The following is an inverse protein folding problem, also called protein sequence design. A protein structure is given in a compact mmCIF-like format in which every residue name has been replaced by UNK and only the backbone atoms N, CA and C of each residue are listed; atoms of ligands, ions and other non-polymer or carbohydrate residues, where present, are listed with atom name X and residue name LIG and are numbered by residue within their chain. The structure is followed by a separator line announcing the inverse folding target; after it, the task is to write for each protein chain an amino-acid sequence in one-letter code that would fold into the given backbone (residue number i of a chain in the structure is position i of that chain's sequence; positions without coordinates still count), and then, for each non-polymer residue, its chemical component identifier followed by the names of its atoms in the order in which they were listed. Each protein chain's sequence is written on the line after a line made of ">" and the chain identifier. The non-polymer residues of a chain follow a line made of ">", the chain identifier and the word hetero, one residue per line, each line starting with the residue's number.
data_IF_880241965381
#
_entry.id   IF_880241965381
#
_cell.length_a   1.000
_cell.length_b   1.000
_cell.length_c   1.000
_cell.angle_alpha   90.00
_cell.angle_beta   90.00
_cell.angle_gamma   90.00
#
_symmetry.space_group_name_H-M   'P 1'
#
loop_
_entity.id
_entity.type
_entity.pdbx_description
1 polymer ?
#
# COMPACT_ATOMS: atom_id res chain seq x y z
N UNK A 1 9.84 34.83 -0.93
CA UNK A 1 8.95 35.84 -1.52
C UNK A 1 8.48 36.00 -3.12
N UNK A 2 9.66 36.60 -3.90
CA UNK A 2 8.97 37.13 -5.25
C UNK A 2 9.03 35.88 -6.57
N UNK A 3 9.70 34.59 -5.80
CA UNK A 3 9.57 33.28 -6.38
C UNK A 3 7.84 32.88 -5.73
N UNK A 4 8.00 32.95 -4.68
CA UNK A 4 6.07 32.78 -4.49
C UNK A 4 5.05 33.16 -4.97
N UNK A 5 5.37 34.47 -5.31
CA UNK A 5 4.43 35.89 -5.90
C UNK A 5 4.02 35.00 -7.44
N UNK A 6 5.21 34.66 -7.87
CA UNK A 6 5.18 34.21 -9.43
C UNK A 6 4.43 33.07 -9.49
N UNK A 7 4.78 31.81 -8.27
CA UNK A 7 3.78 30.32 -8.00
C UNK A 7 2.57 30.76 -8.18
N UNK A 8 2.09 31.36 -7.08
CA UNK A 8 0.99 32.15 -6.76
C UNK A 8 -0.19 32.42 -8.01
N UNK A 9 0.74 33.06 -8.52
CA UNK A 9 -0.10 34.34 -9.81
C UNK A 9 0.02 32.87 -10.69
N UNK A 10 0.85 32.35 -11.04
CA UNK A 10 0.63 31.54 -11.94
C UNK A 10 -0.60 30.53 -11.83
N UNK A 11 -0.34 30.33 -10.69
CA UNK A 11 -1.95 29.53 -9.80
C UNK A 11 -3.05 30.25 -9.74
N UNK A 12 -3.11 31.38 -10.51
CA UNK A 12 -4.41 32.09 -10.93
C UNK A 12 -4.65 32.80 -9.99
N UNK A 13 -3.58 32.94 -9.13
CA UNK A 13 -4.37 33.89 -7.56
C UNK A 13 -4.20 35.29 -8.12
N UNK A 14 -4.93 36.14 -7.92
CA UNK A 14 -4.65 37.65 -8.34
C UNK A 14 -4.24 38.48 -7.14
N UNK A 15 -2.81 38.28 -7.46
CA UNK A 15 -2.15 38.97 -6.40
C UNK A 15 -1.73 40.64 -7.25
N UNK A 16 -1.39 41.29 -6.22
CA UNK A 16 -1.47 42.66 -6.78
C UNK A 16 -0.24 43.76 -5.82
N UNK A 17 0.71 44.66 -6.20
CA UNK A 17 1.31 45.27 -5.40
C UNK A 17 1.33 46.49 -5.41
N UNK A 18 0.86 46.95 -4.22
CA UNK A 18 1.07 48.73 -3.82
C UNK A 18 2.67 49.29 -3.65
N UNK A 19 2.75 49.99 -4.55
CA UNK A 19 4.41 51.10 -4.19
C UNK A 19 4.32 52.24 -3.18
N UNK A 20 4.97 52.35 -2.34
CA UNK A 20 4.92 53.63 -1.13
C UNK A 20 5.40 53.27 -0.40
N UNK A 21 5.03 54.09 0.81
CA UNK A 21 4.72 54.38 2.39
C UNK A 21 3.63 53.70 2.76
N UNK A 22 4.05 52.37 3.07
CA UNK A 22 2.48 51.53 3.27
C UNK A 22 2.36 50.68 2.19
N UNK A 23 3.04 50.40 1.42
CA UNK A 23 2.82 49.40 0.00
C UNK A 23 2.72 48.17 0.45
N UNK A 24 2.76 47.39 -0.15
CA UNK A 24 3.10 45.85 0.15
C UNK A 24 2.49 44.78 -1.10
N UNK A 25 2.33 43.73 -0.75
CA UNK A 25 1.59 42.68 -1.90
C UNK A 25 0.36 42.02 -0.65
N UNK A 26 -0.88 42.08 -1.63
CA UNK A 26 -1.73 42.30 -1.27
C UNK A 26 -3.21 41.04 -2.35
N UNK A 27 -3.74 40.46 -1.95
CA UNK A 27 -4.62 39.58 -2.45
C UNK A 27 -5.89 40.49 -3.02
N UNK A 28 -6.64 40.07 -3.78
CA UNK A 28 -7.46 41.42 -4.44
C UNK A 28 -8.47 40.86 -3.20
N UNK A 29 -9.42 42.18 -2.38
CA UNK A 29 -10.11 41.81 -1.12
C UNK A 29 -11.44 41.20 -1.41
N UNK A 30 -11.88 40.64 -2.97
CA UNK A 30 -13.16 40.10 -3.31
C UNK A 30 -12.58 38.68 -3.93
N UNK A 31 -11.32 38.64 -3.67
CA UNK A 31 -10.84 36.78 -4.50
C UNK A 31 -10.96 36.19 -2.94
N UNK A 32 -12.44 35.34 -3.67
CA UNK A 32 -13.21 33.89 -3.22
C UNK A 32 -12.28 33.38 -4.26
N UNK A 33 -11.45 32.26 -3.32
CA UNK A 33 -10.66 30.84 -4.45
C UNK A 33 -12.11 30.54 -5.23
N UNK A 34 -12.02 31.02 -6.56
CA UNK A 34 -12.80 30.59 -7.41
C UNK A 34 -12.73 29.01 -7.93
N UNK A 35 -13.80 28.75 -8.09
CA UNK A 35 -14.08 27.25 -8.33
C UNK A 35 -12.80 27.50 -10.42
N UNK A 36 -12.57 28.59 -10.76
CA UNK A 36 -11.75 28.82 -12.19
C UNK A 36 -10.14 28.45 -11.79
N UNK A 37 -9.85 28.40 -10.71
CA UNK A 37 -8.27 27.42 -10.31
C UNK A 37 -8.22 26.57 -10.54
N UNK A 38 -9.46 25.19 -10.17
CA UNK A 38 -9.21 23.78 -10.64
C UNK A 38 -10.31 23.68 -11.95
N UNK A 39 -9.40 23.05 -12.98
CA UNK A 39 -10.52 22.69 -14.26
C UNK A 39 -11.04 21.92 -13.57
N UNK A 40 -12.36 21.42 -14.53
CA UNK A 40 -13.33 20.40 -14.63
C UNK A 40 -12.86 18.97 -14.26
N UNK A 41 -11.56 18.78 -15.06
CA UNK A 41 -11.00 17.31 -15.18
C UNK A 41 -10.00 17.72 -13.62
N UNK A 42 -9.34 18.18 -12.99
CA UNK A 42 -9.06 18.27 -11.67
C UNK A 42 -10.31 18.27 -10.95
N UNK A 43 -11.00 19.13 -11.00
CA UNK A 43 -12.20 18.61 -10.28
C UNK A 43 -12.60 17.44 -9.72
N UNK A 44 -13.24 16.84 -11.20
CA UNK A 44 -13.06 15.45 -11.13
C UNK A 44 -12.15 13.97 -10.95
N UNK A 45 -11.01 14.57 -11.31
CA UNK A 45 -9.83 13.65 -10.45
C UNK A 45 -9.97 13.92 -8.59
N UNK A 46 -10.14 14.66 -8.35
CA UNK A 46 -10.33 15.24 -6.77
C UNK A 46 -11.48 14.47 -6.28
N UNK A 47 -12.95 14.42 -6.69
CA UNK A 47 -13.91 13.93 -6.26
C UNK A 47 -13.43 11.85 -6.82
N UNK A 48 -12.98 11.88 -7.79
CA UNK A 48 -12.86 10.35 -8.04
C UNK A 48 -11.97 9.61 -7.01
N UNK A 49 -10.69 10.49 -6.66
CA UNK A 49 -9.48 10.26 -5.55
C UNK A 49 -10.26 10.41 -4.20
N UNK A 50 -11.29 10.94 -3.78
CA UNK A 50 -11.90 11.24 -2.74
C UNK A 50 -12.87 10.43 -2.57
N UNK A 51 -13.44 9.48 -3.14
CA UNK A 51 -14.45 8.69 -3.75
C UNK A 51 -13.36 7.48 -3.54
N UNK A 52 -12.33 6.96 -3.98
CA UNK A 52 -11.58 5.73 -4.08
C UNK A 52 -11.08 5.85 -2.48
N UNK A 53 -10.82 7.27 -1.87
CA UNK A 53 -10.03 6.64 -0.38
C UNK A 53 -11.33 6.78 0.39
N UNK A 54 -12.60 6.82 0.23
CA UNK A 54 -13.75 6.36 0.81
C UNK A 54 -14.08 5.12 1.88
N UNK A 55 -13.32 4.28 1.13
CA UNK A 55 -12.87 2.90 1.72
C UNK A 55 -12.39 2.74 3.01
N UNK A 56 -11.23 3.53 2.76
CA UNK A 56 -10.36 3.76 4.24
C UNK A 56 -11.18 3.82 5.49
N UNK A 57 -11.18 3.15 6.47
CA UNK A 57 -11.61 3.92 8.11
C UNK A 57 -11.56 5.11 8.37
N UNK A 58 -12.57 5.70 8.77
CA UNK A 58 -13.21 6.95 9.16
C UNK A 58 -13.03 8.13 7.93
N UNK A 59 -12.27 7.52 6.36
CA UNK A 59 -12.83 8.93 5.75
C UNK A 59 -14.68 8.41 5.21
N UNK A 60 -14.51 7.53 4.92
CA UNK A 60 -16.18 7.33 4.60
C UNK A 60 -17.14 7.97 5.39
N UNK A 61 -17.14 8.73 6.38
CA UNK A 61 -17.84 8.74 7.63
C UNK A 61 -18.29 10.35 7.28
N UNK A 62 -17.06 10.96 6.83
CA UNK A 62 -16.67 12.55 6.48
C UNK A 62 -18.23 13.32 5.62
N UNK A 63 -18.08 12.60 4.48
CA UNK A 63 -18.87 12.83 3.33
C UNK A 63 -18.01 13.47 2.56
N UNK A 64 -17.31 13.48 2.67
CA UNK A 64 -16.48 15.11 1.87
C UNK A 64 -16.06 14.89 0.85
N UNK A 65 -16.13 13.54 0.06
CA UNK A 65 -16.69 13.50 -1.64
C UNK A 65 -18.36 13.83 -2.27
N UNK A 66 -19.08 13.78 -1.30
CA UNK A 66 -20.39 14.42 -1.29
C UNK A 66 -20.17 15.92 -1.61
N UNK A 67 -19.80 16.34 -0.23
CA UNK A 67 -19.73 17.70 -0.17
C UNK A 67 -18.60 18.93 -0.91
N UNK A 68 -17.64 17.79 -1.74
CA UNK A 68 -16.91 18.88 -2.99
C UNK A 68 -17.39 18.73 -4.62
N UNK A 69 -18.34 17.45 -4.27
CA UNK A 69 -19.02 17.46 -5.46
C UNK A 69 -20.43 18.41 -5.30
N UNK A 70 -20.76 18.63 -4.53
CA UNK A 70 -21.87 19.79 -4.43
C UNK A 70 -21.22 21.37 -4.30
N UNK A 71 -19.79 21.43 -3.99
CA UNK A 71 -18.98 22.72 -3.87
C UNK A 71 -18.95 23.08 -5.50
N UNK A 72 -18.37 21.54 -6.09
CA UNK A 72 -17.44 21.51 -7.73
C UNK A 72 -19.08 21.65 -8.59
N UNK A 73 -20.23 21.25 -8.31
CA UNK A 73 -21.40 21.49 -8.90
C UNK A 73 -21.01 19.80 -10.16
N UNK A 74 -20.23 19.06 -9.40
CA UNK A 74 -20.16 18.04 -10.61
C UNK A 74 -21.44 16.80 -10.25
N UNK A 75 -21.71 16.67 -11.32
CA UNK A 75 -23.03 15.73 -11.50
C UNK A 75 -22.44 14.32 -11.56
N UNK A 76 -21.02 13.82 -11.73
CA UNK A 76 -20.27 13.35 -12.24
C UNK A 76 -20.52 11.65 -11.17
N UNK A 77 -20.90 10.86 -11.32
CA UNK A 77 -21.29 9.74 -10.83
C UNK A 77 -20.39 8.97 -10.87
N UNK A 78 -19.10 8.59 -9.27
CA UNK A 78 -17.89 8.09 -9.57
C UNK A 78 -18.12 7.04 -10.31
N UNK A 79 -16.90 6.80 -11.62
CA UNK A 79 -16.72 5.42 -12.36
C UNK A 79 -15.92 4.59 -11.64
N UNK A 80 -14.92 4.73 -10.94
CA UNK A 80 -14.32 4.01 -10.02
C UNK A 80 -15.27 3.55 -8.48
N UNK A 81 -15.47 2.85 -8.15
CA UNK A 81 -15.34 1.65 -6.53
C UNK A 81 -14.24 1.08 -6.47
N UNK A 82 -14.03 1.15 -5.25
CA UNK A 82 -12.77 0.29 -4.61
C UNK A 82 -13.28 -0.28 -3.09
N UNK A 83 -13.18 -1.62 -3.08
CA UNK A 83 -13.41 -2.38 -2.20
C UNK A 83 -12.93 -2.83 -1.07
N UNK A 84 -13.13 -2.54 0.07
CA UNK A 84 -11.85 -3.52 0.93
C UNK A 84 -12.73 -3.93 1.62
N UNK A 85 -13.68 -4.91 1.56
CA UNK A 85 -15.12 -5.27 2.33
C UNK A 85 -14.29 -6.41 3.12
N UNK A 86 -13.40 -6.91 3.79
CA UNK A 86 -12.37 -7.80 4.29
C UNK A 86 -12.18 -7.00 5.75
N UNK A 87 -12.94 -5.36 5.84
CA UNK A 87 -12.61 -4.82 7.18
C UNK A 87 -13.47 -4.94 8.16
N UNK A 88 -13.15 -6.16 8.98
CA UNK A 88 -14.10 -5.91 10.21
C UNK A 88 -13.59 -4.49 11.90
N UNK A 89 -15.06 -4.51 11.94
CA UNK A 89 -14.60 -3.54 13.31
C UNK A 89 -13.29 -3.47 13.59
N UNK A 90 -12.69 -4.03 14.13
CA UNK A 90 -11.37 -4.73 14.75
C UNK A 90 -10.58 -3.96 14.00
N UNK A 91 -10.49 -4.61 12.91
CA UNK A 91 -9.27 -4.36 12.03
C UNK A 91 -9.40 -2.27 11.41
N UNK A 92 -10.58 -1.92 11.09
CA UNK A 92 -10.84 -1.13 11.74
C UNK A 92 -10.61 -0.02 12.28
N UNK A 93 -10.53 -0.22 13.90
CA UNK A 93 -10.06 0.15 15.31
C UNK A 93 -8.34 0.19 14.77
N UNK A 94 -7.73 -1.59 14.53
CA UNK A 94 -6.39 -1.12 14.52
C UNK A 94 -5.65 -0.39 13.41
N UNK A 95 -6.25 -0.47 12.74
CA UNK A 95 -5.88 0.69 11.54
C UNK A 95 -5.97 2.00 11.70
N UNK A 96 -7.20 2.69 12.55
CA UNK A 96 -6.97 3.55 13.25
C UNK A 96 -5.92 4.24 13.85
N UNK A 97 -5.71 2.89 15.03
CA UNK A 97 -4.46 3.07 16.30
C UNK A 97 -3.18 3.71 15.65
N UNK A 98 -3.11 2.81 14.79
CA UNK A 98 -1.54 2.80 13.64
C UNK A 98 -1.62 4.29 12.97
N UNK A 99 -2.69 4.61 12.40
CA UNK A 99 -2.70 5.91 11.84
C UNK A 99 -2.34 6.88 12.62
N UNK A 100 -3.31 7.25 13.38
CA UNK A 100 -3.27 8.75 14.90
C UNK A 100 -1.67 7.97 15.41
N UNK A 101 -1.23 7.10 15.77
CA UNK A 101 0.46 7.16 16.37
C UNK A 101 0.98 7.63 15.44
N UNK A 102 1.00 7.56 13.81
CA UNK A 102 1.46 8.02 12.96
C UNK A 102 1.47 9.76 13.40
N UNK A 103 0.19 10.30 12.88
CA UNK A 103 -0.17 11.43 12.65
C UNK A 103 0.59 12.29 13.83
N UNK A 104 0.46 11.51 15.32
CA UNK A 104 0.17 12.17 16.44
C UNK A 104 1.71 11.89 16.89
N UNK A 105 2.54 10.87 16.09
CA UNK A 105 4.09 10.40 16.63
C UNK A 105 4.37 10.11 18.33
N UNK A 106 3.25 8.88 18.48
CA UNK A 106 3.65 8.34 19.16
C UNK A 106 4.19 6.84 18.81
N UNK A 107 5.43 6.15 19.79
CA UNK A 107 5.39 4.96 19.52
C UNK A 107 4.85 3.77 20.12
N UNK A 108 4.57 2.97 18.85
CA UNK A 108 3.87 1.52 19.33
C UNK A 108 4.52 0.45 20.21
N UNK A 109 4.01 -0.62 20.69
CA UNK A 109 4.25 -1.98 21.08
C UNK A 109 3.23 -2.72 20.30
N UNK A 110 4.27 -3.57 19.50
CA UNK A 110 3.77 -4.79 18.45
C UNK A 110 4.04 -6.20 18.85
N UNK A 111 3.13 -6.78 18.99
CA UNK A 111 2.84 -8.26 19.10
C UNK A 111 3.00 -8.54 17.54
N UNK A 112 4.12 -8.98 16.71
CA UNK A 112 4.47 -9.39 15.52
C UNK A 112 5.01 -10.77 15.38
N UNK A 113 4.03 -11.79 14.53
CA UNK A 113 4.40 -13.26 14.03
C UNK A 113 5.33 -13.01 12.76
N UNK A 114 6.58 -13.44 12.73
CA UNK A 114 7.55 -13.23 11.61
C UNK A 114 6.99 -14.22 10.77
N UNK A 115 7.16 -14.39 9.55
CA UNK A 115 7.54 -15.34 8.17
C UNK A 115 7.81 -16.98 8.74
N UNK A 116 8.43 -17.16 9.83
CA UNK A 116 8.62 -18.29 10.87
C UNK A 116 7.62 -18.91 11.09
N UNK A 117 7.00 -18.15 11.72
CA UNK A 117 5.75 -18.18 12.66
C UNK A 117 6.12 -17.76 14.08
N UNK A 118 7.32 -17.58 14.51
CA UNK A 118 7.59 -16.70 15.79
C UNK A 118 7.18 -15.55 16.30
N UNK A 119 6.53 -15.60 17.52
CA UNK A 119 6.15 -14.51 18.08
C UNK A 119 7.35 -13.25 19.12
N UNK A 120 7.47 -12.28 18.31
CA UNK A 120 8.09 -11.06 19.58
C UNK A 120 6.98 -10.07 19.23
N UNK A 121 7.37 -9.46 20.78
CA UNK A 121 7.07 -7.93 21.23
C UNK A 121 8.46 -6.89 20.46
N UNK A 122 8.04 -5.76 19.72
CA UNK A 122 8.59 -4.90 19.44
C UNK A 122 8.45 -3.30 19.90
N UNK A 123 9.17 -2.64 19.78
CA UNK A 123 8.96 -1.01 19.85
C UNK A 123 9.11 -0.27 19.02
N UNK A 124 8.03 -0.16 17.96
CA UNK A 124 8.13 0.64 16.62
C UNK A 124 8.04 2.20 16.70
N UNK A 125 8.57 3.19 16.30
CA UNK A 125 8.25 4.27 15.49
C UNK A 125 7.25 4.34 14.39
N UNK A 126 6.26 4.69 14.29
CA UNK A 126 5.43 4.32 12.97
C UNK A 126 5.48 5.64 12.08
N UNK A 127 6.05 5.83 10.86
CA UNK A 127 6.33 6.26 10.05
C UNK A 127 5.16 6.56 9.31
N UNK A 128 4.61 5.27 8.51
CA UNK A 128 3.84 5.53 7.07
C UNK A 128 3.21 4.38 6.64
N UNK A 129 1.47 4.23 7.00
CA UNK A 129 1.16 3.28 6.24
C UNK A 129 1.41 3.15 4.53
N UNK A 130 1.75 1.31 4.12
CA UNK A 130 1.52 1.78 2.76
C UNK A 130 1.06 0.27 1.80
N UNK A 131 0.15 0.47 1.23
CA UNK A 131 -0.31 -0.51 0.17
C UNK A 131 0.63 -1.01 -0.99
N UNK A 132 0.58 -2.71 -0.68
CA UNK A 132 1.55 -2.71 -1.94
C UNK A 132 0.41 -4.47 -1.87
N UNK A 133 0.52 -4.87 -3.31
CA UNK A 133 0.61 -6.72 -3.48
C UNK A 133 -0.69 -6.75 -2.69
N UNK A 134 -1.77 -6.13 -2.67
CA UNK A 134 -3.22 -6.66 -2.16
C UNK A 134 -3.15 -6.44 -0.43
N UNK A 135 -2.05 -6.14 0.61
CA UNK A 135 -1.87 -5.93 1.69
C UNK A 135 -0.71 -4.67 2.64
N UNK A 136 -1.44 -4.76 3.34
CA UNK A 136 -1.11 -3.34 3.99
C UNK A 136 -0.13 -3.70 4.69
N UNK A 137 0.70 -2.19 5.20
CA UNK A 137 2.21 -2.60 5.52
C UNK A 137 2.73 -1.10 6.39
N UNK A 138 2.80 -1.48 7.73
CA UNK A 138 3.38 -0.21 8.43
C UNK A 138 5.26 -0.20 8.23
N UNK A 139 5.59 0.92 7.75
CA UNK A 139 6.63 1.53 8.00
C UNK A 139 7.07 2.42 9.03
N UNK A 140 8.14 1.38 10.09
CA UNK A 140 8.38 1.76 10.85
C UNK A 140 9.79 1.72 11.29
N UNK A 141 10.59 2.86 12.32
CA UNK A 141 11.97 2.24 12.71
C UNK A 141 11.64 1.33 14.42
N UNK A 142 12.06 -0.13 13.62
CA UNK A 142 11.88 -0.73 14.75
C UNK A 142 13.12 -0.64 15.83
N UNK A 143 12.85 -0.43 17.46
CA UNK A 143 13.94 0.30 18.29
C UNK A 143 15.02 -1.56 18.13
N UNK A 144 13.97 -2.71 18.12
CA UNK A 144 15.16 -3.76 18.45
C UNK A 144 15.97 -4.03 17.45
N UNK A 145 15.78 -3.89 15.64
CA UNK A 145 16.15 -4.08 15.14
C UNK A 145 17.55 -2.49 15.07
N UNK A 146 16.92 -1.76 15.51
CA UNK A 146 18.06 -0.60 15.34
C UNK A 146 18.09 -0.15 13.55
N UNK A 147 16.68 0.03 13.00
CA UNK A 147 16.48 0.05 11.66
C UNK A 147 15.34 0.00 11.13
N UNK A 148 15.20 0.70 9.98
CA UNK A 148 13.55 0.61 9.38
C UNK A 148 13.38 -0.65 9.14
N UNK A 149 11.88 -0.62 9.28
CA UNK A 149 11.20 -2.28 9.06
C UNK A 149 9.92 -2.37 8.46
N UNK A 150 9.33 -2.86 7.27
CA UNK A 150 8.11 -3.35 7.14
C UNK A 150 7.37 -4.11 7.38
N UNK A 151 6.37 -3.85 8.66
CA UNK A 151 5.78 -4.72 9.44
C UNK A 151 3.84 -5.11 8.35
N UNK A 152 4.06 -6.19 7.99
CA UNK A 152 2.77 -6.49 7.53
C UNK A 152 1.39 -6.10 8.37
N UNK A 153 0.29 -5.50 8.05
CA UNK A 153 -0.48 -5.25 9.29
C UNK A 153 -1.30 -6.70 9.47
N UNK A 154 -1.85 -7.64 8.35
CA UNK A 154 -2.27 -9.06 8.92
C UNK A 154 -1.26 -9.70 9.94
N UNK A 155 -0.18 -9.42 10.24
CA UNK A 155 1.05 -10.01 10.87
C UNK A 155 1.00 -9.94 12.54
N UNK A 156 0.40 -8.72 12.49
CA UNK A 156 0.64 -7.77 13.84
C UNK A 156 -0.94 -8.64 14.71
N UNK A 157 -0.42 -9.36 15.89
CA UNK A 157 -1.49 -9.84 16.81
C UNK A 157 -2.16 -8.53 17.53
N UNK A 158 -1.60 -7.89 17.93
CA UNK A 158 -1.84 -6.63 18.86
C UNK A 158 -0.95 -5.35 18.67
N UNK A 159 -1.75 -4.58 19.25
CA UNK A 159 -1.08 -2.94 19.24
C UNK A 159 -1.11 -1.90 20.28
N UNK A 160 -0.56 -1.49 20.83
CA UNK A 160 -0.65 -0.35 21.93
C UNK A 160 0.09 0.69 21.82
N UNK A 161 -0.59 1.61 22.11
CA UNK A 161 0.03 2.96 21.95
C UNK A 161 0.64 3.41 23.07
N UNK A 162 2.22 4.25 22.79
CA UNK A 162 2.97 3.70 24.06
C UNK A 162 2.82 5.15 24.71
N UNK A 163 2.79 6.09 25.56
CA UNK A 163 3.40 7.72 26.22
C UNK A 163 4.33 7.79 25.85
N UNK A 164 5.13 7.39 24.53
CA UNK A 164 6.72 7.97 24.00
C UNK A 164 6.20 8.36 22.82
N UNK A 165 6.56 9.90 22.64
CA UNK A 165 6.69 11.14 21.42
C UNK A 165 8.14 10.23 20.83
N UNK A 166 7.96 10.41 19.55
CA UNK A 166 9.30 10.37 18.58
C UNK A 166 9.64 11.47 17.41
N UNK A 167 10.95 11.79 17.54
CA UNK A 167 10.95 13.21 16.28
C UNK A 167 11.31 12.72 14.84
N UNK A 168 11.74 11.44 14.63
CA UNK A 168 12.03 10.46 13.74
C UNK A 168 11.06 10.45 12.54
N UNK A 169 12.26 11.15 11.69
CA UNK A 169 11.40 11.64 10.37
C UNK A 169 12.24 10.58 9.28
N UNK A 170 11.07 10.21 7.78
CA UNK A 170 10.79 8.75 7.30
C UNK A 170 12.38 9.30 6.06
N UNK A 171 13.63 8.51 6.00
CA UNK A 171 14.14 8.79 5.20
C UNK A 171 14.34 8.35 4.35
N UNK A 172 14.81 8.55 3.18
CA UNK A 172 14.69 7.48 1.39
C UNK A 172 14.57 5.89 1.72
N UNK A 173 13.60 5.53 2.37
CA UNK A 173 13.26 3.81 2.62
C UNK A 173 13.07 3.52 0.89
N UNK A 174 13.92 2.79 0.76
CA UNK A 174 14.00 1.88 -0.41
C UNK A 174 12.83 0.55 0.25
N UNK A 175 11.68 0.75 -0.80
CA UNK A 175 10.56 -0.40 -0.72
C UNK A 175 11.03 -1.55 -0.99
N UNK A 176 12.23 -2.09 -1.69
CA UNK A 176 12.76 -3.08 -1.60
C UNK A 176 13.29 -4.20 -1.12
N UNK A 177 13.64 -3.16 0.48
CA UNK A 177 14.63 -4.50 1.76
C UNK A 177 13.42 -5.18 2.16
N UNK A 178 12.83 -5.72 1.42
CA UNK A 178 12.48 -7.30 1.86
C UNK A 178 13.82 -7.45 2.07
N UNK A 179 14.38 -7.96 3.41
CA UNK A 179 15.84 -8.84 3.59
C UNK A 179 16.34 -8.64 2.67
N UNK A 180 17.56 -8.36 2.27
CA UNK A 180 18.85 -9.02 1.59
C UNK A 180 18.76 -10.93 1.39
N UNK A 181 17.26 -11.17 1.31
CA UNK A 181 17.21 -12.30 1.07
C UNK A 181 17.24 -12.40 -0.64
N UNK A 182 18.58 -13.66 -1.18
CA UNK A 182 18.95 -13.62 -2.38
C UNK A 182 17.61 -14.21 -3.18
N UNK A 183 17.28 -13.36 -3.60
CA UNK A 183 15.66 -13.88 -5.04
C UNK A 183 16.06 -15.31 -5.84
N UNK A 184 15.24 -16.39 -5.81
CA UNK A 184 15.50 -17.18 -6.22
C UNK A 184 14.52 -16.77 -7.68
N UNK A 185 15.24 -17.61 -8.76
CA UNK A 185 14.36 -17.12 -10.11
C UNK A 185 14.04 -18.63 -10.30
N UNK A 186 12.53 -18.84 -10.26
CA UNK A 186 11.71 -19.82 -10.10
C UNK A 186 10.51 -19.74 -12.10
N UNK A 187 11.24 -21.38 -12.87
CA UNK A 187 10.16 -21.34 -14.07
C UNK A 187 9.58 -22.32 -13.40
N UNK A 188 7.86 -21.87 -14.10
CA UNK A 188 6.86 -22.82 -13.83
C UNK A 188 6.07 -23.29 -14.90
N UNK A 189 5.87 -24.82 -15.24
CA UNK A 189 5.12 -24.81 -15.62
C UNK A 189 3.49 -24.79 -15.72
N UNK A 190 2.37 -24.23 -16.06
CA UNK A 190 1.61 -23.98 -15.76
C UNK A 190 0.15 -24.53 -16.63
N UNK A 191 -0.16 -25.66 -16.24
CA UNK A 191 -1.14 -26.26 -16.63
C UNK A 191 -2.99 -24.79 -17.70
N UNK A 192 -2.82 -25.48 -18.69
CA UNK A 192 -4.35 -24.40 -19.54
C UNK A 192 -5.76 -24.20 -18.19
N UNK A 193 -5.50 -25.36 -17.17
CA UNK A 193 -6.73 -25.28 -16.59
C UNK A 193 -6.60 -24.43 -15.36
N UNK A 194 -5.38 -23.95 -15.44
CA UNK A 194 -5.08 -22.59 -14.16
C UNK A 194 -5.22 -21.28 -14.97
N UNK A 195 -5.40 -21.40 -16.28
CA UNK A 195 -5.32 -19.67 -17.08
C UNK A 195 -5.62 -18.69 -16.75
N UNK A 196 -6.49 -19.03 -15.86
CA UNK A 196 -6.92 -17.92 -15.37
C UNK A 196 -6.41 -16.92 -14.56
N UNK A 197 -5.48 -17.76 -13.58
CA UNK A 197 -4.55 -17.50 -12.47
C UNK A 197 -3.44 -16.89 -12.85
N UNK A 198 -2.77 -17.19 -14.46
CA UNK A 198 -2.03 -16.92 -15.18
C UNK A 198 -1.81 -15.74 -15.45
N UNK A 199 -3.30 -15.60 -16.06
CA UNK A 199 -3.59 -13.98 -16.16
C UNK A 199 -3.60 -12.56 -15.35
N UNK A 200 -4.73 -13.49 -14.05
CA UNK A 200 -4.53 -12.71 -13.04
C UNK A 200 -3.18 -12.19 -11.90
N UNK A 201 -2.01 -13.31 -12.24
CA UNK A 201 -1.13 -13.13 -11.63
C UNK A 201 0.31 -12.70 -11.92
N UNK A 202 0.66 -13.32 -13.61
CA UNK A 202 1.65 -12.68 -14.33
C UNK A 202 1.32 -12.29 -15.65
N UNK A 203 2.15 -11.00 -15.68
CA UNK A 203 2.12 -10.37 -17.02
C UNK A 203 3.04 -10.89 -18.07
N UNK A 204 3.83 -11.43 -18.13
CA UNK A 204 4.89 -12.43 -19.28
C UNK A 204 4.49 -13.79 -18.88
N UNK A 205 3.67 -14.57 -19.52
CA UNK A 205 3.56 -15.85 -19.80
C UNK A 205 3.90 -15.76 -20.97
N UNK A 206 4.57 -16.79 -21.37
CA UNK A 206 4.72 -17.99 -22.54
C UNK A 206 3.79 -18.80 -23.16
N UNK A 207 2.63 -19.09 -23.78
CA UNK A 207 1.52 -20.02 -24.39
C UNK A 207 2.46 -20.97 -25.06
N UNK A 208 2.47 -22.18 -24.58
CA UNK A 208 3.29 -23.87 -25.07
C UNK A 208 2.18 -24.07 -26.29
N UNK A 209 2.49 -25.03 -27.03
CA UNK A 209 1.89 -25.38 -28.33
C UNK A 209 0.93 -26.24 -27.44
N UNK A 210 0.52 -26.94 -26.50
CA UNK A 210 0.20 -28.16 -25.80
C UNK A 210 -1.06 -26.77 -25.20
N UNK A 211 -1.28 -25.27 -25.55
CA UNK A 211 -1.68 -24.70 -24.65
C UNK A 211 -1.50 -24.39 -23.46
N UNK A 212 -0.72 -25.27 -22.06
CA UNK A 212 -0.17 -24.95 -21.51
C UNK A 212 1.13 -23.40 -21.37
N UNK A 213 1.10 -22.96 -19.77
CA UNK A 213 2.11 -21.58 -19.76
C UNK A 213 3.57 -22.01 -18.92
N UNK A 214 4.63 -20.91 -19.26
CA UNK A 214 5.93 -21.10 -19.06
C UNK A 214 5.54 -19.56 -18.33
N UNK A 215 5.82 -19.38 -17.18
CA UNK A 215 6.43 -18.42 -16.08
C UNK A 215 7.54 -18.30 -15.48
N UNK A 216 8.23 -17.06 -15.42
CA UNK A 216 8.99 -17.03 -14.72
C UNK A 216 8.80 -16.10 -13.51
N UNK A 217 9.33 -16.58 -12.55
CA UNK A 217 9.10 -15.61 -11.32
C UNK A 217 10.91 -15.28 -10.16
N UNK A 218 10.39 -14.40 -9.57
CA UNK A 218 11.76 -14.11 -8.86
C UNK A 218 11.41 -13.47 -7.05
N UNK A 219 11.19 -14.41 -6.26
CA UNK A 219 11.08 -14.25 -5.10
C UNK A 219 11.98 -14.53 -3.80
N UNK A 220 11.77 -14.17 -2.72
CA UNK A 220 12.89 -14.59 -1.88
C UNK A 220 12.71 -15.75 -1.68
N UNK A 221 13.60 -16.93 -1.23
CA UNK A 221 13.66 -18.13 -0.92
C UNK A 221 12.98 -18.52 0.82
N UNK A 222 11.78 -18.57 0.50
CA UNK A 222 11.33 -18.89 2.30
C UNK A 222 9.73 -19.68 1.98
N UNK A 223 9.66 -20.32 3.35
CA UNK A 223 7.99 -20.43 2.89
C UNK A 223 7.08 -20.37 2.19
N UNK A 224 7.02 -19.17 2.39
CA UNK A 224 5.63 -18.46 1.65
C UNK A 224 5.77 -19.03 0.12
N UNK A 225 6.95 -18.31 0.04
CA UNK A 225 7.32 -19.39 -1.98
C UNK A 225 6.93 -20.44 -1.88
N UNK A 226 7.61 -21.52 -1.49
CA UNK A 226 6.72 -22.60 -1.21
C UNK A 226 5.78 -23.12 -1.23
N UNK A 227 4.66 -22.27 -0.04
CA UNK A 227 3.22 -22.14 0.01
C UNK A 227 2.86 -21.54 -1.62
N UNK A 228 3.18 -20.60 -1.94
CA UNK A 228 2.63 -19.90 -2.95
C UNK A 228 2.64 -21.06 -4.58
N UNK A 229 3.78 -21.61 -4.65
CA UNK A 229 3.99 -22.87 -5.72
C UNK A 229 2.67 -23.63 -5.49
N UNK A 230 2.67 -24.38 -4.29
CA UNK A 230 1.70 -25.66 -3.65
C UNK A 230 0.53 -24.93 -3.91
N UNK A 231 -0.01 -23.69 -3.63
CA UNK A 231 -1.49 -22.87 -4.48
C UNK A 231 -1.72 -23.49 -5.22
N UNK A 232 -0.93 -23.89 -6.37
CA UNK A 232 -2.17 -24.02 -7.88
C UNK A 232 -2.09 -25.57 -7.54
N UNK A 233 -1.87 -26.29 -6.70
CA UNK A 233 -2.34 -27.67 -6.40
C UNK A 233 -1.44 -28.63 -7.55
N UNK A 234 -2.69 -29.56 -8.25
CA UNK A 234 -2.13 -30.45 -9.03
C UNK A 234 -1.22 -29.95 -11.02
N UNK A 235 -1.58 -28.44 -11.12
CA UNK A 235 -1.73 -27.55 -12.14
C UNK A 235 -0.43 -26.76 -12.33
N UNK A 236 0.57 -27.00 -11.34
CA UNK A 236 1.65 -26.39 -11.69
C UNK A 236 2.83 -26.73 -10.93
N UNK A 237 4.44 -27.04 -12.09
CA UNK A 237 5.17 -27.94 -12.13
C UNK A 237 6.67 -26.80 -12.03
N UNK A 238 7.41 -26.68 -10.92
CA UNK A 238 8.40 -26.56 -10.85
C UNK A 238 9.30 -27.06 -12.10
N UNK A 239 9.99 -26.27 -13.21
CA UNK A 239 11.03 -26.61 -13.99
C UNK A 239 12.55 -26.34 -13.83
N UNK A 240 12.30 -24.96 -13.14
CA UNK A 240 13.72 -24.80 -13.01
C UNK A 240 13.91 -24.04 -11.26
N UNK A 241 14.38 -24.10 -10.25
CA UNK A 241 15.69 -24.69 -9.95
C UNK A 241 15.20 -26.19 -9.70
N UNK A 242 15.93 -27.35 -9.85
CA UNK A 242 16.02 -28.62 -9.62
C UNK A 242 15.50 -28.67 -7.94
N UNK A 243 16.10 -27.76 -7.12
CA UNK A 243 16.43 -28.44 -5.94
C UNK A 243 14.86 -27.79 -5.47
N UNK A 244 14.01 -26.42 -5.92
CA UNK A 244 13.08 -25.95 -5.27
C UNK A 244 11.87 -27.07 -5.63
N UNK A 245 11.84 -28.03 -6.38
CA UNK A 245 11.15 -28.77 -7.28
C UNK A 245 11.20 -30.09 -5.77
N UNK A 246 12.45 -30.24 -5.60
CA UNK A 246 12.60 -31.84 -4.55
C UNK A 246 12.01 -31.08 -3.36
N UNK A 247 12.32 -29.59 -3.01
CA UNK A 247 11.50 -29.70 -1.98
C UNK A 247 9.87 -29.05 -1.66
N UNK A 248 9.18 -28.80 -3.37
CA UNK A 248 8.33 -29.21 -2.97
C UNK A 248 7.74 -30.69 -2.89
N UNK A 249 8.26 -31.20 -3.90
CA UNK A 249 8.15 -33.04 -4.06
C UNK A 249 8.04 -33.03 -2.38
N UNK A 250 9.14 -33.11 -1.66
CA UNK A 250 8.99 -33.77 -0.08
C UNK A 250 8.12 -32.93 0.95
N UNK A 251 7.48 -31.77 0.29
CA UNK A 251 6.28 -31.35 0.99
C UNK A 251 5.16 -31.71 0.70
N UNK A 252 5.23 -32.09 -0.64
CA UNK A 252 3.76 -32.87 -1.05
C UNK A 252 3.61 -34.16 -0.54
N UNK A 253 4.47 -34.92 -0.74
CA UNK A 253 4.73 -35.91 0.53
C UNK A 253 4.32 -35.83 2.19
N UNK A 254 4.73 -34.89 2.82
CA UNK A 254 4.32 -34.93 3.94
C UNK A 254 2.44 -34.42 3.71
N UNK A 255 2.47 -33.92 2.94
CA UNK A 255 1.20 -33.46 3.03
C UNK A 255 -0.11 -34.39 2.69
N UNK A 256 0.46 -35.43 1.97
CA UNK A 256 -0.11 -36.95 1.69
C UNK A 256 -0.28 -37.57 2.64
N UNK A 257 0.71 -37.63 3.67
CA UNK A 257 0.35 -38.26 5.10
C UNK A 257 -0.80 -37.74 5.85
N UNK A 258 -1.04 -36.36 5.63
CA UNK A 258 -1.99 -35.59 6.60
C UNK A 258 -3.53 -35.73 6.44
N UNK A 259 -3.53 -36.70 5.01
CA UNK A 259 -4.89 -37.13 4.83
C UNK A 259 -5.16 -38.98 4.61
N UNK A 260 -3.89 -39.25 4.88
CA UNK A 260 -3.99 -41.04 4.87
C UNK A 260 -4.32 -41.08 6.63
#
# INVERSE_FOLDING_TARGET
>A
IYRDIEILSGAGIPIYTTKGKGGGISILDNFILDKSVISKEEQSAIITALTAMSVLPNVEKTGIADKMSLLFKSNDSSWIDVDFSDWNVEQKNFFNKIRDSIIERFALKLKYINSNGEISERIAEPLKLYFKSKSWYLIAYCRKADDYRMFRLSRIRDVEVTNEHFEREMCEYKYDNDDENICVNVKLKISKNAEYRVYDEFQDAEKTADGDFIVNMSYPENEWLYGYIMSFGEYAEVLEPTYIRDIIKTKIEKMINNYL
#
